data_IF_313284365478
#
_entry.id   IF_313284365478
#
_cell.length_a   1.000
_cell.length_b   1.000
_cell.length_c   1.000
_cell.angle_alpha   90.00
_cell.angle_beta   90.00
_cell.angle_gamma   90.00
#
_symmetry.space_group_name_H-M   'P 1'
#
loop_
_entity.id
_entity.type
_entity.pdbx_description
1 polymer ?
#
# COMPACT_ATOMS: atom_id res chain seq x y z
N UNK A 1 8.22 -8.99 -10.23
CA UNK A 1 6.99 -9.97 -9.16
C UNK A 1 7.27 -8.58 -8.21
N UNK A 2 6.12 -8.19 -7.42
CA UNK A 2 6.31 -7.55 -6.14
C UNK A 2 5.24 -8.21 -5.54
N UNK A 3 5.86 -8.55 -4.48
CA UNK A 3 5.44 -9.38 -3.25
C UNK A 3 4.33 -8.59 -2.39
N UNK A 4 2.45 -9.59 -2.38
CA UNK A 4 1.59 -8.96 -1.66
C UNK A 4 2.46 -8.45 -0.48
N UNK A 5 2.91 -8.96 0.43
CA UNK A 5 3.84 -8.29 1.57
C UNK A 5 4.13 -6.73 1.07
N UNK A 6 5.09 -6.79 0.48
CA UNK A 6 5.82 -5.57 0.30
C UNK A 6 4.63 -4.10 -0.18
N UNK A 7 3.54 -4.75 -1.11
CA UNK A 7 2.61 -3.92 -1.34
C UNK A 7 1.80 -3.06 0.48
N UNK A 8 1.37 -4.66 0.89
CA UNK A 8 0.82 -4.15 2.49
C UNK A 8 1.35 -3.15 3.28
N UNK A 9 2.91 -3.72 3.19
CA UNK A 9 4.07 -2.87 4.09
C UNK A 9 3.81 -1.24 3.90
N UNK A 10 3.68 -0.81 2.10
CA UNK A 10 4.00 0.19 2.01
C UNK A 10 2.27 0.77 2.11
N UNK A 11 1.49 0.03 2.06
CA UNK A 11 0.41 1.23 2.59
C UNK A 11 0.15 1.38 4.21
N UNK A 12 0.80 -0.04 5.10
CA UNK A 12 0.87 0.23 6.82
C UNK A 12 1.83 1.44 6.89
N UNK A 13 3.00 1.19 6.02
CA UNK A 13 3.99 2.57 6.15
C UNK A 13 3.24 4.04 5.87
N UNK A 14 2.04 4.50 4.91
CA UNK A 14 1.86 5.46 4.35
C UNK A 14 0.74 5.87 5.78
N UNK A 15 -0.15 4.88 6.19
CA UNK A 15 -1.25 4.49 6.86
C UNK A 15 -0.90 4.75 8.47
N UNK A 16 -0.06 4.11 8.85
CA UNK A 16 0.16 4.24 10.17
C UNK A 16 1.51 4.69 10.87
N UNK A 17 2.42 4.77 9.91
CA UNK A 17 3.66 5.01 10.71
C UNK A 17 4.22 5.79 10.10
N UNK A 18 3.37 6.73 9.34
CA UNK A 18 3.51 8.26 8.73
C UNK A 18 5.00 9.67 9.46
N UNK A 19 4.62 9.08 11.34
CA UNK A 19 5.42 9.44 12.20
C UNK A 19 6.14 8.57 13.01
N UNK A 20 7.45 9.23 13.16
CA UNK A 20 8.65 8.45 14.06
C UNK A 20 8.20 7.71 15.40
N UNK A 21 7.63 6.96 15.68
CA UNK A 21 7.58 6.51 17.23
C UNK A 21 8.90 6.30 17.91
N UNK A 22 8.97 6.82 19.02
CA UNK A 22 10.23 7.18 20.07
C UNK A 22 10.36 5.50 20.71
N UNK A 23 9.06 4.37 20.65
CA UNK A 23 9.25 3.40 21.41
C UNK A 23 8.80 1.81 20.62
N UNK A 24 9.45 0.91 20.86
CA UNK A 24 8.98 -0.38 20.11
C UNK A 24 7.68 -0.67 20.37
N UNK A 25 6.88 -0.36 21.65
CA UNK A 25 5.75 -0.89 22.28
C UNK A 25 4.89 -0.15 21.77
N UNK A 26 4.96 0.96 21.68
CA UNK A 26 4.32 1.95 20.69
C UNK A 26 4.24 1.29 19.21
N UNK A 27 5.12 1.52 18.79
CA UNK A 27 5.50 0.75 17.51
C UNK A 27 4.44 -0.41 17.32
N UNK A 28 4.42 -1.55 18.21
CA UNK A 28 3.81 -2.52 18.00
C UNK A 28 2.25 -2.55 17.96
N UNK A 29 2.01 -2.06 19.07
CA UNK A 29 0.38 -1.34 19.32
C UNK A 29 0.00 -0.48 18.03
N UNK A 30 0.73 0.65 17.66
CA UNK A 30 0.12 0.94 16.11
C UNK A 30 0.28 0.18 15.06
N UNK A 31 0.70 -0.74 14.84
CA UNK A 31 0.72 -1.66 13.68
C UNK A 31 -0.51 -2.90 14.16
N UNK A 32 -0.85 -3.20 15.43
CA UNK A 32 -1.81 -3.94 15.89
C UNK A 32 -3.33 -3.53 15.74
N UNK A 33 -3.08 -2.43 16.09
CA UNK A 33 -4.41 -1.45 15.87
C UNK A 33 -4.78 -1.28 14.36
N UNK A 34 -3.40 -1.10 13.70
CA UNK A 34 -3.86 -0.89 12.34
C UNK A 34 -4.33 -2.04 11.84
N UNK A 35 -3.78 -3.00 12.15
CA UNK A 35 -3.50 -4.64 11.42
C UNK A 35 -5.56 -4.98 11.79
N UNK A 36 -5.80 -4.55 12.54
CA UNK A 36 -7.29 -5.32 13.12
C UNK A 36 -8.26 -4.08 12.46
N UNK A 37 -7.75 -2.97 12.36
CA UNK A 37 -9.16 -2.20 11.28
C UNK A 37 -9.18 -2.32 10.19
N UNK A 38 -7.88 -2.39 9.44
CA UNK A 38 -7.65 -3.00 7.91
C UNK A 38 -8.24 -4.82 8.26
N UNK A 39 -8.04 -5.88 8.88
CA UNK A 39 -8.93 -6.79 9.11
C UNK A 39 -10.46 -6.75 8.42
N UNK A 40 -10.86 -5.61 9.92
CA UNK A 40 -12.36 -5.56 9.96
C UNK A 40 -12.82 -4.86 9.11
N UNK A 41 -12.02 -3.79 8.33
CA UNK A 41 -12.52 -3.60 6.52
C UNK A 41 -12.98 -4.50 5.53
N UNK A 42 -11.90 -5.65 5.85
CA UNK A 42 -12.07 -6.45 4.75
C UNK A 42 -11.38 -5.71 3.71
N UNK A 43 -10.38 -5.46 4.08
CA UNK A 43 -9.70 -4.23 2.91
C UNK A 43 -8.90 -4.92 2.11
N UNK A 44 -9.35 -5.28 0.45
CA UNK A 44 -8.49 -5.90 -0.43
C UNK A 44 -7.74 -4.62 -1.40
N UNK A 45 -6.49 -6.04 -1.21
CA UNK A 45 -5.81 -5.33 -2.59
C UNK A 45 -6.32 -5.48 -3.69
N UNK A 46 -6.50 -4.37 -4.53
CA UNK A 46 -7.00 -4.84 -6.21
C UNK A 46 -5.92 -4.42 -6.94
N UNK A 47 -5.55 -5.73 -7.27
CA UNK A 47 -4.00 -5.92 -7.99
C UNK A 47 -4.66 -5.80 -9.66
N UNK A 48 -5.57 -5.55 -9.97
CA UNK A 48 -6.28 -5.24 -11.34
C UNK A 48 -6.49 -3.75 -11.45
N UNK A 49 -5.24 -3.43 -12.40
CA UNK A 49 -5.80 -2.23 -13.15
C UNK A 49 -6.13 -2.22 -14.49
N UNK A 50 -7.00 -1.33 -14.95
CA UNK A 50 -7.85 -1.15 -16.10
C UNK A 50 -6.09 -0.97 -17.18
N UNK A 51 -6.51 -1.02 -18.40
CA UNK A 51 -5.29 -0.92 -19.33
C UNK A 51 -5.22 1.16 -19.71
N UNK A 52 -6.22 1.56 -20.00
CA UNK A 52 -6.44 3.11 -19.72
C UNK A 52 -5.97 3.55 -18.87
N UNK A 53 -6.21 3.25 -17.36
CA UNK A 53 -5.52 3.98 -16.31
C UNK A 53 -3.99 3.46 -15.69
N UNK A 54 -3.68 2.36 -16.69
CA UNK A 54 -2.43 1.92 -16.68
C UNK A 54 -1.43 2.75 -17.47
N UNK A 55 -2.33 3.20 -18.80
CA UNK A 55 -1.48 3.99 -19.72
C UNK A 55 -1.51 5.87 -19.14
N UNK A 56 -2.37 5.95 -18.20
CA UNK A 56 -1.62 7.23 -17.23
C UNK A 56 -0.70 7.21 -16.41
N UNK A 57 -0.63 5.92 -15.67
CA UNK A 57 0.09 5.99 -14.38
C UNK A 57 1.54 5.28 -15.18
N UNK A 58 1.75 4.78 -15.88
CA UNK A 58 2.92 3.98 -16.68
C UNK A 58 3.24 4.66 -17.82
N UNK A 59 2.93 6.14 -18.38
CA UNK A 59 3.07 6.96 -19.56
C UNK A 59 4.20 6.85 -19.61
N UNK A 60 5.73 6.58 -19.41
CA UNK A 60 6.72 6.13 -19.22
C UNK A 60 6.99 5.37 -19.99
N UNK A 61 6.34 4.06 -20.14
CA UNK A 61 6.63 2.80 -20.82
C UNK A 61 5.59 2.46 -21.81
N UNK A 62 4.51 2.82 -21.84
CA UNK A 62 3.47 2.99 -23.38
C UNK A 62 4.30 4.52 -23.42
N UNK A 63 4.67 4.78 -24.82
CA UNK A 63 4.89 5.86 -25.64
C UNK A 63 4.03 5.43 -26.61
N UNK A 64 3.39 7.13 -26.79
CA UNK A 64 2.41 6.92 -28.25
C UNK A 64 3.32 6.96 -29.42
N UNK A 65 3.48 5.69 -30.10
CA UNK A 65 4.18 5.84 -30.91
C UNK A 65 3.78 6.18 -32.26
N UNK A 66 3.33 7.74 -32.55
CA UNK A 66 2.85 8.07 -34.11
C UNK A 66 3.26 7.56 -35.15
#
# INVERSE_FOLDING_TARGET
WLDMAEIEIGVMSRQALSKPLPDLERFRKQVRAWTVNRNKEHAKINWQFKTQDARIKLARLYPIIL
#
